data_IF_082813383348
#
_entry.id   IF_082813383348
#
_cell.length_a   1.000
_cell.length_b   1.000
_cell.length_c   1.000
_cell.angle_alpha   90.00
_cell.angle_beta   90.00
_cell.angle_gamma   90.00
#
_symmetry.space_group_name_H-M   'P 1'
#
loop_
_entity.id
_entity.type
_entity.pdbx_description
1 polymer ?
#
# COMPACT_ATOMS: atom_id res chain seq x y z
N UNK A 1 43.04 -11.85 -2.06
CA UNK A 1 41.30 -11.73 -1.24
C UNK A 1 40.90 -10.40 -0.76
N UNK A 2 39.59 -10.63 -1.50
CA UNK A 2 39.43 -9.61 -2.18
C UNK A 2 37.71 -9.78 -1.11
N UNK A 3 37.19 -8.92 -0.27
CA UNK A 3 36.05 -8.84 0.36
C UNK A 3 35.44 -9.17 -0.29
N UNK A 4 34.50 -10.49 0.25
CA UNK A 4 32.59 -10.89 -0.77
C UNK A 4 32.25 -9.48 0.31
N UNK A 5 32.11 -8.58 -0.91
CA UNK A 5 30.73 -6.95 -0.70
C UNK A 5 29.64 -8.48 0.06
N UNK A 6 29.28 -8.56 1.24
CA UNK A 6 27.65 -9.00 1.18
C UNK A 6 26.40 -8.10 0.31
N UNK A 7 26.45 -8.25 -0.31
CA UNK A 7 25.20 -7.45 -0.93
C UNK A 7 24.03 -8.55 -0.56
N UNK A 8 23.08 -8.32 0.37
CA UNK A 8 22.26 -9.15 0.59
C UNK A 8 20.57 -8.44 0.17
N UNK A 9 20.54 -9.64 -1.25
CA UNK A 9 19.35 -10.07 -1.95
C UNK A 9 18.08 -10.28 -0.54
N UNK A 10 17.35 -9.04 0.32
CA UNK A 10 16.52 -9.92 0.71
C UNK A 10 15.89 -10.86 -0.24
N UNK A 11 15.27 -11.97 -0.57
CA UNK A 11 14.67 -12.67 -0.39
C UNK A 11 13.12 -12.21 -0.91
N UNK A 12 12.49 -11.18 -1.86
CA UNK A 12 11.16 -11.05 -2.35
C UNK A 12 10.28 -11.87 -2.38
N UNK A 13 10.26 -13.23 -2.59
CA UNK A 13 9.56 -14.91 -2.87
C UNK A 13 8.53 -14.68 -2.38
N UNK A 14 8.52 -13.97 -1.35
CA UNK A 14 7.39 -14.26 -0.30
C UNK A 14 6.20 -13.46 -0.64
N UNK A 15 6.56 -12.39 -1.54
CA UNK A 15 6.06 -11.28 -1.63
C UNK A 15 5.26 -11.94 -3.41
N UNK A 16 6.07 -12.49 -3.83
CA UNK A 16 6.20 -12.10 -5.40
C UNK A 16 5.37 -12.96 -6.00
N UNK A 17 3.93 -12.24 -6.01
CA UNK A 17 3.22 -13.03 -6.67
C UNK A 17 1.90 -13.57 -5.82
N UNK A 18 2.10 -13.41 -4.73
CA UNK A 18 1.59 -14.06 -3.59
C UNK A 18 0.51 -12.44 -3.16
N UNK A 19 -0.45 -13.43 -2.77
CA UNK A 19 -1.16 -12.35 -1.56
C UNK A 19 -1.98 -13.06 -0.16
N UNK A 20 -2.44 -12.25 0.45
CA UNK A 20 -3.24 -13.55 2.04
C UNK A 20 -4.46 -13.10 1.81
N UNK A 21 -4.99 -14.29 1.72
CA UNK A 21 -6.61 -14.68 1.94
C UNK A 21 -6.69 -14.57 3.36
N UNK A 22 -7.80 -13.59 3.41
CA UNK A 22 -8.40 -13.90 5.23
C UNK A 22 -9.97 -13.89 4.85
N UNK A 23 -10.46 -14.87 6.24
CA UNK A 23 -11.67 -15.31 6.00
C UNK A 23 -12.54 -13.89 6.88
N UNK A 24 -13.54 -14.03 6.39
CA UNK A 24 -14.72 -12.96 7.12
C UNK A 24 -16.11 -14.41 7.51
N UNK A 25 -15.88 -15.11 8.64
CA UNK A 25 -16.54 -15.78 9.01
C UNK A 25 -18.12 -15.42 9.36
N UNK A 26 -17.73 -14.27 9.82
CA UNK A 26 -19.24 -13.65 10.22
C UNK A 26 -19.42 -12.12 10.06
N UNK A 27 -20.43 -11.44 11.04
CA UNK A 27 -20.87 -9.67 10.40
C UNK A 27 -19.88 -8.99 11.59
N UNK A 28 -19.33 -9.55 12.74
CA UNK A 28 -18.40 -9.01 13.26
C UNK A 28 -16.88 -8.88 12.59
N UNK A 29 -16.45 -9.79 11.97
CA UNK A 29 -15.39 -9.97 11.23
C UNK A 29 -15.61 -8.68 9.93
N UNK A 30 -16.46 -8.88 9.51
CA UNK A 30 -16.77 -8.06 8.59
C UNK A 30 -17.16 -6.70 8.74
N UNK A 31 -17.43 -6.44 10.20
CA UNK A 31 -17.28 -4.73 10.65
C UNK A 31 -16.11 -4.37 10.85
N UNK A 32 -15.17 -5.31 11.49
CA UNK A 32 -13.95 -5.11 11.33
C UNK A 32 -12.85 -5.06 10.18
N UNK A 33 -13.21 -5.61 9.31
CA UNK A 33 -12.50 -5.15 7.99
C UNK A 33 -13.32 -3.78 7.24
N UNK A 34 -14.49 -3.77 7.82
CA UNK A 34 -14.71 -2.48 7.33
C UNK A 34 -14.03 -1.42 7.97
N UNK A 35 -14.40 -1.13 9.51
CA UNK A 35 -13.44 -0.48 10.04
C UNK A 35 -11.82 -0.12 9.57
N UNK A 36 -11.32 -1.29 9.55
CA UNK A 36 -9.89 -1.08 8.69
C UNK A 36 -9.61 -0.54 7.72
N UNK A 37 -10.87 -0.21 6.35
CA UNK A 37 -11.22 0.00 5.59
C UNK A 37 -11.28 2.03 5.79
N UNK A 38 -11.82 2.01 6.75
CA UNK A 38 -12.43 3.34 6.79
C UNK A 38 -11.05 3.97 7.75
N UNK A 39 -10.39 3.13 8.12
CA UNK A 39 -8.84 3.82 8.90
C UNK A 39 -8.07 4.33 7.79
N UNK A 40 -8.05 3.69 6.69
CA UNK A 40 -7.38 3.80 5.58
C UNK A 40 -8.13 5.25 4.94
N UNK A 41 -9.22 5.13 4.64
CA UNK A 41 -10.04 6.20 4.06
C UNK A 41 -9.50 7.50 4.90
N UNK A 42 -9.81 7.49 5.78
CA UNK A 42 -8.94 9.01 6.58
C UNK A 42 -7.78 8.73 6.70
N UNK A 43 -6.74 7.71 6.71
CA UNK A 43 -5.30 8.04 6.26
C UNK A 43 -5.40 9.22 5.39
N UNK A 44 -6.11 8.64 4.17
CA UNK A 44 -5.53 9.27 2.17
C UNK A 44 -6.80 11.03 3.12
N UNK A 45 -7.52 10.89 3.58
CA UNK A 45 -8.10 12.39 4.00
C UNK A 45 -7.30 13.24 5.27
N UNK A 46 -6.61 12.47 6.29
CA UNK A 46 -5.39 13.45 6.73
C UNK A 46 -4.42 13.98 6.11
N UNK A 47 -3.78 12.97 4.80
CA UNK A 47 -2.60 13.01 4.52
C UNK A 47 -2.97 14.55 2.98
N UNK A 48 -4.56 14.45 2.84
CA UNK A 48 -4.65 15.81 2.17
C UNK A 48 -4.89 16.71 2.68
N UNK A 49 -5.24 17.22 4.06
CA UNK A 49 -5.82 17.96 4.83
C UNK A 49 -4.59 18.60 5.12
N UNK A 50 -3.11 17.90 5.34
CA UNK A 50 -1.47 18.30 5.54
C UNK A 50 -1.26 18.56 4.32
N UNK A 51 -1.56 18.20 3.17
CA UNK A 51 -0.99 18.14 1.49
C UNK A 51 -1.35 19.96 1.45
N UNK A 52 -2.85 20.38 1.95
CA UNK A 52 -3.49 22.16 2.27
C UNK A 52 -3.02 22.89 2.71
N UNK A 53 -2.26 22.20 4.12
CA UNK A 53 -1.78 23.41 4.70
C UNK A 53 -0.27 23.88 4.64
N UNK A 54 0.12 25.24 4.20
CA UNK A 54 1.22 25.47 3.65
C UNK A 54 2.17 25.60 4.71
N UNK A 55 2.05 25.14 6.03
CA UNK A 55 2.30 25.40 6.91
C UNK A 55 3.24 24.29 7.56
N UNK A 56 2.41 22.66 6.96
CA UNK A 56 2.79 21.56 7.19
C UNK A 56 4.05 20.93 6.06
N UNK A 57 5.20 20.81 6.23
CA UNK A 57 6.26 20.29 5.53
C UNK A 57 5.96 18.77 4.62
N UNK A 58 5.48 19.22 3.69
CA UNK A 58 5.31 17.54 2.79
C UNK A 58 5.92 16.68 3.56
N UNK A 59 7.44 16.55 3.58
CA UNK A 59 7.83 15.23 4.36
C UNK A 59 6.87 14.66 5.55
N UNK A 60 6.98 15.50 6.46
CA UNK A 60 5.90 15.30 7.26
C UNK A 60 4.39 14.93 6.74
N UNK A 61 4.11 15.44 5.82
CA UNK A 61 2.40 14.72 5.35
C UNK A 61 2.92 12.93 5.30
N UNK A 62 4.12 12.93 4.47
CA UNK A 62 4.21 11.70 3.59
C UNK A 62 4.97 10.71 5.22
N UNK A 63 5.88 11.08 5.53
CA UNK A 63 6.53 10.74 6.74
C UNK A 63 4.95 9.70 7.73
N UNK A 64 3.91 10.77 8.11
CA UNK A 64 3.20 10.26 8.95
C UNK A 64 1.88 9.56 8.52
N UNK A 65 1.44 9.45 6.43
CA UNK A 65 1.22 8.08 6.13
C UNK A 65 1.87 6.43 6.10
N UNK A 66 3.31 6.88 6.03
CA UNK A 66 3.69 5.66 6.15
C UNK A 66 4.03 5.08 7.37
N UNK A 67 4.18 5.85 8.71
CA UNK A 67 4.03 5.54 9.71
C UNK A 67 2.53 4.76 10.24
N UNK A 68 1.38 5.39 9.90
CA UNK A 68 0.13 4.56 9.88
C UNK A 68 0.44 3.52 9.39
N UNK A 69 0.77 3.17 7.78
CA UNK A 69 0.71 2.28 7.12
C UNK A 69 1.46 1.07 7.94
N UNK A 70 2.75 1.62 8.25
CA UNK A 70 3.71 0.66 8.89
C UNK A 70 2.95 0.29 10.60
N UNK A 71 2.75 0.66 11.03
CA UNK A 71 1.70 0.37 12.35
C UNK A 71 0.51 -0.89 11.85
N UNK A 72 0.14 -0.49 11.27
CA UNK A 72 -1.26 -1.59 10.72
C UNK A 72 -0.68 -2.98 10.28
N UNK A 73 0.60 -2.97 9.51
CA UNK A 73 1.20 -4.08 9.61
C UNK A 73 1.92 -5.03 10.74
N UNK A 74 2.25 -4.19 11.37
CA UNK A 74 3.17 -4.06 13.02
C UNK A 74 2.03 -5.26 13.66
N UNK A 75 0.87 -4.38 13.88
CA UNK A 75 -0.49 -5.47 14.35
C UNK A 75 -0.78 -6.63 13.91
N UNK A 76 -0.62 -6.21 12.71
CA UNK A 76 -0.65 -7.44 12.02
C UNK A 76 -0.17 -8.59 12.17
N UNK A 77 1.04 -8.42 12.42
CA UNK A 77 2.65 -9.19 12.76
C UNK A 77 2.31 -9.82 14.15
N UNK A 78 2.00 -8.79 14.91
CA UNK A 78 1.79 -9.32 16.08
C UNK A 78 0.50 -10.40 16.73
N UNK A 79 -0.53 -9.88 15.74
CA UNK A 79 -1.77 -10.68 15.49
C UNK A 79 -1.34 -12.21 15.44
N UNK A 80 -0.73 -12.45 14.15
CA UNK A 80 -0.31 -13.52 13.81
C UNK A 80 0.81 -14.81 14.99
N UNK A 81 1.68 -13.70 14.92
CA UNK A 81 3.28 -14.29 15.77
C UNK A 81 3.60 -13.87 16.89
N UNK A 82 2.71 -13.12 17.97
CA UNK A 82 3.12 -12.78 18.66
C UNK A 82 4.14 -11.17 18.84
N UNK A 83 4.66 -11.24 19.82
CA UNK A 83 5.50 -10.28 19.90
C UNK A 83 6.90 -10.40 19.76
N UNK A 84 7.66 -11.60 19.19
CA UNK A 84 8.48 -12.15 18.58
C UNK A 84 8.45 -12.24 17.68
N UNK A 85 7.42 -12.03 16.49
CA UNK A 85 7.07 -12.04 15.19
C UNK A 85 8.34 -11.79 14.01
N UNK A 86 9.49 -10.75 14.36
CA UNK A 86 10.64 -10.49 13.67
C UNK A 86 11.17 -11.87 13.82
N UNK A 87 11.41 -12.57 15.05
CA UNK A 87 12.23 -13.72 15.04
C UNK A 87 11.50 -14.67 14.25
N UNK A 88 10.33 -15.03 14.16
CA UNK A 88 9.36 -16.13 13.18
C UNK A 88 9.86 -15.49 12.25
N UNK A 89 9.76 -13.91 11.38
CA UNK A 89 9.69 -13.92 9.74
C UNK A 89 11.19 -14.35 9.81
N UNK A 90 12.69 -14.53 10.75
CA UNK A 90 14.09 -14.21 9.89
C UNK A 90 13.48 -15.89 9.85
N UNK A 91 13.45 -16.47 10.95
CA UNK A 91 13.45 -18.13 11.09
C UNK A 91 12.89 -18.95 9.56
N UNK A 92 11.59 -18.12 9.23
CA UNK A 92 11.07 -18.19 8.07
C UNK A 92 11.87 -18.00 6.35
N UNK A 93 12.46 -16.64 6.46
CA UNK A 93 13.71 -16.52 5.32
C UNK A 93 14.65 -17.31 5.50
N UNK A 94 15.35 -18.13 6.50
CA UNK A 94 16.15 -18.74 6.80
C UNK A 94 15.79 -19.80 6.62
N UNK A 95 14.66 -20.79 6.21
CA UNK A 95 14.04 -22.12 5.69
C UNK A 95 14.31 -22.48 7.03
N UNK A 96 14.52 -22.38 8.36
CA UNK A 96 14.16 -22.76 9.43
C UNK A 96 13.05 -22.97 10.55
N UNK A 97 12.02 -22.33 9.85
CA UNK A 97 10.61 -22.59 9.94
C UNK A 97 9.57 -22.47 8.58
N UNK A 98 8.77 -23.26 8.16
CA UNK A 98 8.12 -23.51 6.88
C UNK A 98 6.44 -23.54 7.08
N UNK A 99 6.10 -23.33 8.61
CA UNK A 99 4.77 -23.31 8.88
C UNK A 99 4.20 -22.32 8.27
N UNK A 100 2.77 -22.50 8.42
CA UNK A 100 1.33 -20.96 8.24
C UNK A 100 1.58 -19.48 8.60
N UNK A 101 2.32 -19.97 10.18
CA UNK A 101 2.67 -19.03 10.60
C UNK A 101 3.98 -17.91 10.43
N UNK A 102 4.82 -18.52 10.13
CA UNK A 102 6.14 -17.93 9.79
C UNK A 102 5.89 -17.38 8.14
N UNK A 103 5.12 -18.33 7.26
CA UNK A 103 4.98 -17.88 5.78
C UNK A 103 4.37 -16.21 6.30
N UNK A 104 3.26 -16.15 6.70
CA UNK A 104 2.37 -15.20 7.01
C UNK A 104 2.91 -13.92 7.52
N UNK A 105 3.70 -13.97 8.74
CA UNK A 105 4.90 -13.33 9.21
C UNK A 105 5.87 -12.95 8.69
N UNK A 106 6.25 -13.57 7.65
CA UNK A 106 7.38 -13.43 6.60
C UNK A 106 6.59 -12.24 5.27
N UNK A 107 5.57 -12.47 5.03
CA UNK A 107 5.11 -12.05 4.20
C UNK A 107 4.70 -10.19 5.00
N UNK A 108 3.70 -9.80 5.62
CA UNK A 108 4.08 -8.58 6.29
C UNK A 108 5.04 -7.79 6.86
N UNK A 109 6.09 -8.56 7.34
CA UNK A 109 7.04 -8.31 7.47
C UNK A 109 8.18 -7.77 6.55
N UNK A 110 8.37 -8.26 5.68
CA UNK A 110 8.83 -7.95 4.18
C UNK A 110 8.24 -6.66 3.70
N UNK A 111 6.61 -6.65 3.91
CA UNK A 111 6.26 -5.23 3.23
C UNK A 111 6.51 -4.28 3.84
N UNK A 112 6.52 -4.83 5.41
CA UNK A 112 6.86 -3.43 6.23
C UNK A 112 8.53 -2.83 6.10
N UNK A 113 9.41 -3.93 5.94
CA UNK A 113 10.58 -3.60 5.78
C UNK A 113 11.14 -3.10 4.23
N UNK A 114 10.25 -3.53 3.35
CA UNK A 114 10.43 -2.38 1.99
C UNK A 114 9.74 -1.39 1.57
N UNK A 115 8.09 -1.01 2.41
CA UNK A 115 7.82 0.52 2.84
C UNK A 115 9.21 1.28 3.38
N UNK A 116 9.58 0.77 4.84
CA UNK A 116 10.76 1.21 5.07
C UNK A 116 11.84 1.41 4.05
N UNK A 117 12.33 0.95 3.07
CA UNK A 117 13.35 1.18 2.54
C UNK A 117 13.37 2.31 1.40
N UNK A 118 11.77 2.27 0.84
CA UNK A 118 11.59 3.40 0.37
C UNK A 118 11.89 5.64 0.51
N UNK A 119 11.78 5.41 1.64
CA UNK A 119 12.80 6.45 2.10
C UNK A 119 13.99 6.83 1.71
N UNK A 120 14.42 6.03 1.32
CA UNK A 120 16.08 6.10 0.74
C UNK A 120 16.50 5.30 -0.31
N UNK A 121 15.47 5.09 -1.01
CA UNK A 121 15.87 4.12 -2.95
C UNK A 121 14.84 5.16 -3.04
N UNK A 122 15.42 6.18 -4.31
CA UNK A 122 14.16 6.80 -5.03
C UNK A 122 13.71 5.97 -6.13
N UNK A 123 12.47 6.11 -6.81
CA UNK A 123 11.85 5.14 -7.53
C UNK A 123 11.61 3.84 -7.33
N UNK A 124 11.03 3.15 -6.36
CA UNK A 124 10.08 2.78 -5.69
C UNK A 124 8.62 2.62 -5.37
N UNK A 125 7.79 2.35 -5.99
CA UNK A 125 6.45 2.76 -5.65
C UNK A 125 5.56 1.63 -4.94
N UNK A 126 4.83 1.91 -3.60
CA UNK A 126 3.97 0.77 -3.30
C UNK A 126 2.69 1.04 -3.76
N UNK A 127 2.47 -0.45 -4.29
CA UNK A 127 1.61 -0.47 -5.45
C UNK A 127 0.28 -1.64 -4.42
N UNK A 128 -0.38 -1.57 -3.40
CA UNK A 128 -1.19 -2.84 -3.09
C UNK A 128 -2.09 -3.07 -3.65
N UNK A 129 -2.72 -4.03 -3.74
CA UNK A 129 -4.24 -4.25 -4.12
C UNK A 129 -5.00 -5.19 -3.15
N UNK A 130 -6.33 -4.55 -2.62
CA UNK A 130 -7.47 -5.60 -1.33
C UNK A 130 -8.76 -5.52 -2.30
N UNK A 131 -9.04 -6.90 -2.31
CA UNK A 131 -9.98 -7.07 -2.94
C UNK A 131 -10.92 -7.88 -1.91
N UNK A 132 -12.36 -7.66 -1.70
CA UNK A 132 -13.15 -8.48 -0.88
C UNK A 132 -14.02 -9.43 -1.37
N UNK A 133 -14.15 -10.44 -1.30
CA UNK A 133 -15.38 -11.72 -2.03
C UNK A 133 -15.86 -11.79 -0.46
N UNK A 134 -17.20 -13.19 -1.22
CA UNK A 134 -18.20 -13.15 -0.22
C UNK A 134 -18.09 -13.51 1.26
N UNK A 135 -16.90 -14.54 1.68
CA UNK A 135 -16.14 -15.02 2.66
C UNK A 135 -15.06 -14.15 3.21
N UNK A 136 -14.18 -13.68 2.37
CA UNK A 136 -12.77 -13.30 2.32
C UNK A 136 -12.61 -12.01 2.06
N UNK A 137 -11.76 -11.70 2.25
CA UNK A 137 -10.31 -10.66 1.29
C UNK A 137 -9.04 -11.05 1.26
N UNK A 138 -9.03 -10.34 0.42
CA UNK A 138 -7.26 -10.46 0.00
C UNK A 138 -6.39 -9.24 -0.05
N UNK A 139 -5.20 -9.15 0.60
CA UNK A 139 -3.99 -8.31 0.29
C UNK A 139 -3.32 -8.66 -0.27
N UNK A 140 -2.82 -7.95 -1.35
CA UNK A 140 -1.76 -8.53 -2.13
C UNK A 140 -0.84 -7.07 -1.89
N UNK A 141 0.29 -7.44 -1.10
CA UNK A 141 1.69 -6.15 -1.00
C UNK A 141 2.36 -6.29 -2.11
N UNK A 142 2.35 -5.25 -2.95
CA UNK A 142 3.16 -5.34 -4.05
C UNK A 142 3.77 -3.92 -3.99
N UNK A 143 5.21 -4.20 -5.13
CA UNK A 143 5.92 -3.30 -5.29
C UNK A 143 6.69 -2.55 -6.73
N UNK A 144 6.41 -1.84 -7.70
CA UNK A 144 6.96 -1.06 -8.76
C UNK A 144 8.20 -0.88 -8.59
N UNK A 145 8.95 -1.01 -9.69
CA UNK A 145 9.72 0.14 -10.27
C UNK A 145 9.22 1.36 -10.64
N UNK A 146 10.11 2.05 -10.25
CA UNK A 146 9.53 3.79 -10.92
C UNK A 146 8.46 4.41 -9.60
N UNK A 147 8.15 5.59 -9.61
CA UNK A 147 7.33 6.36 -8.67
C UNK A 147 6.35 6.60 -9.16
N UNK A 148 5.34 6.54 -10.27
CA UNK A 148 3.86 6.80 -10.50
C UNK A 148 3.45 5.30 -11.43
N UNK A 149 2.37 5.94 -11.42
CA UNK A 149 1.22 4.59 -12.44
C UNK A 149 0.66 6.16 -13.82
N UNK A 150 0.28 5.54 -14.38
CA UNK A 150 0.02 6.44 -15.54
C UNK A 150 -1.44 7.05 -15.33
N UNK A 151 -1.87 6.41 -14.14
CA UNK A 151 -2.77 7.68 -13.37
C UNK A 151 -2.24 8.80 -12.20
N UNK A 152 -1.65 8.50 -11.84
CA UNK A 152 -1.13 9.18 -10.45
C UNK A 152 -1.33 11.43 -10.74
N UNK A 153 -2.10 11.24 -9.78
CA UNK A 153 -1.76 12.82 -9.17
C UNK A 153 -0.35 13.23 -8.90
N UNK A 154 0.31 14.09 -9.56
CA UNK A 154 1.64 14.82 -8.86
C UNK A 154 2.33 16.04 -8.01
N UNK A 155 2.73 15.73 -7.57
CA UNK A 155 2.52 16.85 -6.28
C UNK A 155 4.28 16.87 -6.09
N UNK A 156 4.77 18.55 -6.17
CA UNK A 156 5.91 18.50 -5.46
C UNK A 156 6.55 19.10 -4.01
N UNK A 157 7.56 18.88 -3.69
CA UNK A 157 8.38 19.37 -2.96
C UNK A 157 9.40 20.22 -2.80
N UNK A 158 9.42 21.86 -2.46
CA UNK A 158 10.49 22.49 -2.46
C UNK A 158 11.76 21.82 -2.15
N UNK A 159 11.47 21.74 -0.82
CA UNK A 159 12.36 21.19 -0.05
C UNK A 159 13.17 19.83 -0.12
N UNK A 160 12.78 19.41 -1.62
CA UNK A 160 13.71 17.89 -1.62
C UNK A 160 14.20 18.13 -3.35
N UNK A 161 13.82 19.83 -3.55
CA UNK A 161 14.81 19.92 -5.05
C UNK A 161 16.15 20.16 -4.85
N UNK A 162 16.79 19.43 -5.55
CA UNK A 162 18.85 18.81 -5.50
C UNK A 162 19.09 20.39 -6.48
N UNK A 163 18.28 21.24 -6.92
CA UNK A 163 18.69 22.17 -7.90
C UNK A 163 18.77 23.52 -7.11
N UNK A 164 20.18 24.32 -7.10
CA UNK A 164 20.60 25.46 -6.38
C UNK A 164 19.61 26.06 -7.43
N UNK A 165 18.61 26.57 -6.95
CA UNK A 165 17.64 28.15 -7.63
C UNK A 165 18.27 29.36 -6.91
N UNK A 166 18.16 30.56 -7.91
CA UNK A 166 18.19 31.47 -7.19
C UNK A 166 17.07 32.01 -6.91
N UNK A 167 16.91 32.96 -6.06
CA UNK A 167 15.74 33.61 -4.99
C UNK A 167 14.53 33.89 -5.83
N UNK A 168 14.28 34.28 -6.87
CA UNK A 168 13.54 34.66 -7.42
C UNK A 168 12.86 33.39 -8.21
N UNK A 169 13.52 32.23 -8.96
CA UNK A 169 13.15 31.06 -9.02
C UNK A 169 12.55 30.29 -7.84
N UNK A 170 13.15 30.45 -6.88
CA UNK A 170 13.18 29.37 -5.70
C UNK A 170 11.67 30.12 -5.10
N UNK A 171 11.56 30.82 -4.96
CA UNK A 171 10.13 31.72 -4.63
C UNK A 171 9.53 31.43 -5.73
N UNK A 172 9.01 31.47 -6.93
CA UNK A 172 8.29 31.25 -7.92
C UNK A 172 7.92 29.18 -7.66
N UNK A 173 9.12 28.94 -7.72
CA UNK A 173 8.91 27.09 -7.61
C UNK A 173 7.88 26.95 -6.40
N UNK A 174 8.02 27.45 -5.24
CA UNK A 174 7.61 27.25 -3.82
C UNK A 174 6.55 27.82 -4.27
N UNK A 175 5.63 28.42 -5.05
CA UNK A 175 4.10 28.80 -4.57
C UNK A 175 3.64 27.85 -6.07
N UNK A 176 4.48 27.84 -7.11
CA UNK A 176 4.11 26.31 -8.08
C UNK A 176 3.88 24.92 -7.18
N UNK A 177 4.78 24.67 -6.58
CA UNK A 177 4.82 23.55 -5.59
C UNK A 177 3.46 23.64 -4.72
N UNK A 178 3.45 24.82 -3.59
CA UNK A 178 1.88 24.44 -3.14
C UNK A 178 0.82 24.47 -3.90
N UNK A 179 0.58 24.92 -5.13
CA UNK A 179 -0.76 24.92 -5.66
C UNK A 179 -0.78 23.52 -6.11
N UNK A 180 0.28 23.19 -6.97
CA UNK A 180 0.15 21.34 -7.00
C UNK A 180 -0.23 20.50 -5.89
N UNK A 181 0.16 21.23 -4.79
CA UNK A 181 -0.08 20.12 -3.54
C UNK A 181 -1.89 20.44 -3.24
N UNK A 182 -2.37 21.28 -3.44
CA UNK A 182 -3.71 21.76 -2.79
C UNK A 182 -4.63 21.00 -3.72
N UNK A 183 -4.48 21.15 -5.30
CA UNK A 183 -4.77 20.56 -6.62
C UNK A 183 -4.67 18.61 -6.43
N UNK A 184 -3.65 18.33 -5.59
CA UNK A 184 -3.10 16.85 -5.23
C UNK A 184 -4.52 16.53 -3.81
N UNK A 185 -4.37 17.45 -2.77
CA UNK A 185 -5.38 17.43 -2.04
C UNK A 185 -6.73 17.11 -2.05
N UNK A 186 -6.91 17.68 -2.81
CA UNK A 186 -8.59 17.90 -3.88
C UNK A 186 -8.37 16.77 -4.43
N UNK A 187 -7.80 15.72 -5.03
CA UNK A 187 -8.21 14.85 -5.31
C UNK A 187 -7.78 13.81 -4.97
N UNK A 188 -7.03 13.33 -4.05
CA UNK A 188 -6.34 12.72 -2.58
C UNK A 188 -8.43 12.22 -1.94
N UNK A 189 -8.74 13.46 -1.58
CA UNK A 189 -10.04 13.21 -0.64
C UNK A 189 -11.08 13.44 -1.32
N UNK A 190 -11.32 13.27 -2.95
CA UNK A 190 -12.70 12.94 -3.89
C UNK A 190 -11.95 11.27 -3.75
N UNK A 191 -10.91 11.08 -4.37
CA UNK A 191 -10.67 9.81 -4.41
C UNK A 191 -10.63 8.95 -2.99
N UNK A 192 -10.78 9.35 -1.44
CA UNK A 192 -10.81 8.16 -0.49
C UNK A 192 -11.96 7.90 0.01
N UNK A 193 -13.52 8.55 -1.20
CA UNK A 193 -14.68 8.13 -0.77
C UNK A 193 -14.73 6.92 -1.79
N UNK A 194 -13.59 6.47 -2.77
CA UNK A 194 -13.98 4.94 -3.47
C UNK A 194 -13.60 4.12 -2.08
N UNK A 195 -12.89 4.33 -1.41
CA UNK A 195 -13.08 3.35 -0.13
C UNK A 195 -13.97 3.11 0.59
N UNK A 196 -14.50 3.83 0.40
CA UNK A 196 -16.59 4.27 1.62
C UNK A 196 -17.36 3.68 0.71
N UNK A 197 -17.08 3.90 -0.78
CA UNK A 197 -18.04 2.59 -2.07
C UNK A 197 -17.89 1.72 -2.16
N UNK A 198 -16.19 0.70 -1.78
CA UNK A 198 -15.90 -0.64 -2.26
C UNK A 198 -16.61 -1.15 -0.74
N UNK A 199 -16.01 -0.35 0.09
CA UNK A 199 -16.10 -0.80 1.46
C UNK A 199 -17.37 -0.54 2.25
N UNK A 200 -18.76 -0.62 1.88
CA UNK A 200 -19.74 -0.09 2.85
C UNK A 200 -19.82 -0.78 4.11
N UNK A 201 -20.44 -0.17 5.08
CA UNK A 201 -20.83 -1.10 6.15
C UNK A 201 -21.31 -1.82 5.86
N UNK A 202 -21.34 -3.05 6.92
CA UNK A 202 -22.47 -4.13 6.83
C UNK A 202 -23.51 -4.24 7.32
N UNK A 203 -23.78 -3.36 8.36
CA UNK A 203 -25.47 -3.03 8.70
C UNK A 203 -26.17 -2.13 7.84
N UNK A 204 -25.56 -1.37 6.62
CA UNK A 204 -26.29 -0.55 6.01
C UNK A 204 -26.43 -0.99 4.77
N UNK A 205 -25.64 -1.48 4.12
CA UNK A 205 -25.93 -2.68 2.56
C UNK A 205 -25.55 -4.03 2.87
N UNK A 206 -27.15 -4.51 2.26
CA UNK A 206 -27.45 -5.86 2.18
C UNK A 206 -26.24 -6.45 1.89
N UNK A 207 -26.12 -7.71 1.99
CA UNK A 207 -24.92 -8.95 1.82
C UNK A 207 -24.55 -9.12 0.08
N UNK A 208 -25.79 -9.43 -0.41
CA UNK A 208 -25.34 -9.37 -1.83
C UNK A 208 -25.17 -8.28 -3.30
N UNK A 209 -25.40 -6.94 -2.35
CA UNK A 209 -25.02 -5.52 -2.73
C UNK A 209 -23.37 -5.35 -2.64
N UNK A 210 -22.74 -5.74 -1.27
CA UNK A 210 -21.75 -5.70 -0.34
C UNK A 210 -20.73 -6.82 -0.77
N UNK A 211 -20.70 -7.84 -1.17
CA UNK A 211 -20.25 -9.25 -0.99
C UNK A 211 -18.95 -9.11 -2.02
N UNK A 212 -18.56 -7.91 -2.77
CA UNK A 212 -17.85 -7.78 -3.41
C UNK A 212 -17.29 -6.34 -3.66
N UNK A 213 -16.02 -5.98 -3.74
CA UNK A 213 -15.54 -4.61 -3.76
C UNK A 213 -14.12 -5.04 -3.60
N UNK A 214 -13.44 -4.13 -4.16
CA UNK A 214 -11.97 -3.80 -4.33
C UNK A 214 -11.48 -2.21 -4.26
N UNK A 215 -10.52 -2.20 -4.58
CA UNK A 215 -9.13 -1.11 -4.68
C UNK A 215 -7.83 -1.51 -5.03
N UNK A 216 -7.26 -0.63 -5.80
CA UNK A 216 -5.62 -0.27 -6.33
C UNK A 216 -5.17 0.34 -5.23
N UNK A 217 -4.03 0.96 -4.74
CA UNK A 217 -4.01 2.40 -4.56
C UNK A 217 -2.22 2.05 -4.95
N UNK A 218 -1.78 3.41 -5.48
CA UNK A 218 -0.67 3.32 -5.81
C UNK A 218 0.27 4.67 -5.42
N UNK A 219 1.59 4.66 -4.70
CA UNK A 219 2.35 6.15 -3.80
C UNK A 219 3.74 6.03 -4.34
N UNK A 220 4.53 6.62 -4.60
CA UNK A 220 6.25 6.75 -5.04
C UNK A 220 6.38 8.25 -4.52
N UNK A 221 8.10 8.28 -5.02
CA UNK A 221 8.84 9.16 -5.14
C UNK A 221 9.96 9.49 -5.79
N UNK A 222 10.19 10.66 -6.46
CA UNK A 222 10.96 10.58 -7.27
C UNK A 222 12.03 11.81 -7.51
N UNK A 223 12.97 12.50 -6.17
CA UNK A 223 13.38 13.72 -5.74
C UNK A 223 12.27 14.43 -5.74
N UNK A 224 12.03 15.57 -6.05
CA UNK A 224 11.03 16.33 -5.63
C UNK A 224 9.66 16.44 -5.80
N UNK A 225 9.63 15.12 -6.33
CA UNK A 225 8.34 14.60 -6.78
C UNK A 225 7.40 13.73 -6.48
N UNK A 226 6.16 14.08 -5.72
CA UNK A 226 5.66 12.44 -5.02
C UNK A 226 4.30 12.42 -5.94
N UNK A 227 4.12 11.49 -5.71
CA UNK A 227 2.89 10.47 -6.53
C UNK A 227 1.61 9.72 -5.22
N UNK A 228 0.29 9.80 -5.78
CA UNK A 228 -0.71 9.24 -5.19
C UNK A 228 -1.72 8.63 -6.33
N UNK A 229 -2.27 7.54 -6.30
CA UNK A 229 -3.24 7.19 -6.96
C UNK A 229 -4.25 5.94 -6.13
N UNK A 230 -5.41 6.36 -6.46
CA UNK A 230 -6.59 5.52 -5.66
C UNK A 230 -7.67 5.05 -6.47
N UNK A 231 -7.75 3.93 -6.87
CA UNK A 231 -8.86 3.33 -8.02
C UNK A 231 -9.70 2.00 -7.32
N UNK A 232 -10.94 2.31 -7.98
CA UNK A 232 -11.71 1.10 -7.68
C UNK A 232 -11.44 -0.50 -8.42
N UNK A 233 -11.44 -1.63 -8.28
CA UNK A 233 -10.86 -2.84 -8.90
C UNK A 233 -12.23 -4.00 -8.51
N UNK A 234 -12.47 -4.21 -10.00
CA UNK A 234 -13.45 -5.15 -9.64
C UNK A 234 -12.86 -6.40 -8.91
N UNK A 235 -13.39 -7.51 -8.16
CA UNK A 235 -12.42 -8.64 -8.21
C UNK A 235 -13.29 -9.63 -9.02
N UNK A 236 -12.60 -10.57 -9.17
CA UNK A 236 -13.03 -12.26 -9.92
C UNK A 236 -14.12 -12.66 -8.75
N UNK A 237 -15.09 -12.91 -9.51
CA UNK A 237 -16.15 -13.62 -8.58
C UNK A 237 -15.87 -15.46 -8.82
N UNK A 238 -14.92 -15.71 -9.17
CA UNK A 238 -14.83 -17.41 -9.54
C UNK A 238 -13.86 -17.67 -8.78
N UNK A 239 -12.70 -16.59 -8.49
CA UNK A 239 -11.55 -16.60 -8.13
C UNK A 239 -11.42 -17.52 -6.84
N UNK A 240 -12.30 -17.85 -6.11
CA UNK A 240 -12.75 -18.83 -5.06
C UNK A 240 -13.89 -19.50 -4.83
N UNK A 241 -13.86 -21.22 -4.83
CA UNK A 241 -14.87 -22.00 -4.82
C UNK A 241 -15.12 -22.60 -3.74
N UNK A 242 -14.14 -22.56 -2.62
CA UNK A 242 -13.13 -23.15 -1.74
C UNK A 242 -13.66 -22.06 -0.16
N UNK A 243 -14.15 -22.00 0.59
CA UNK A 243 -14.45 -21.08 1.75
C UNK A 243 -12.78 -21.54 2.37
N UNK A 244 -12.53 -20.57 3.32
CA UNK A 244 -10.84 -20.46 4.11
C UNK A 244 -11.53 -19.99 5.34
N UNK A 245 -10.71 -21.11 6.17
CA UNK A 245 -10.96 -20.69 7.81
C UNK A 245 -10.38 -19.83 8.43
N UNK A 246 -8.86 -19.86 8.00
CA UNK A 246 -8.17 -19.00 8.74
C UNK A 246 -7.01 -18.22 7.66
N UNK A 247 -6.09 -17.31 7.95
CA UNK A 247 -5.64 -16.44 6.87
C UNK A 247 -4.49 -17.23 6.32
N UNK A 248 -4.17 -17.57 4.90
CA UNK A 248 -3.82 -18.32 3.81
C UNK A 248 -2.41 -17.43 2.67
N UNK A 249 -1.81 -17.43 2.52
CA UNK A 249 -1.06 -17.44 1.32
C UNK A 249 -1.49 -18.42 0.39
N UNK A 250 -2.16 -17.40 -0.78
CA UNK A 250 -2.50 -17.62 -2.40
C UNK A 250 -1.53 -16.97 -3.64
N UNK A 251 -1.72 -17.57 -4.72
CA UNK A 251 -1.43 -17.09 -5.62
C UNK A 251 -2.09 -15.49 -5.56
N UNK A 252 -1.45 -14.32 -6.09
CA UNK A 252 -2.05 -13.17 -7.06
C UNK A 252 -3.59 -13.49 -8.09
N UNK A 253 -4.24 -12.73 -7.80
CA UNK A 253 -5.10 -12.90 -8.64
C UNK A 253 -5.56 -12.17 -10.14
N UNK A 254 -5.94 -12.42 -11.06
CA UNK A 254 -6.13 -11.84 -12.28
C UNK A 254 -6.00 -10.12 -12.42
N UNK A 255 -6.43 -9.37 -11.32
CA UNK A 255 -6.60 -8.42 -11.26
C UNK A 255 -4.91 -7.70 -10.85
N UNK A 256 -4.15 -8.75 -10.57
CA UNK A 256 -2.47 -7.96 -10.32
C UNK A 256 -1.97 -7.65 -11.58
N UNK A 257 -2.27 -9.00 -12.95
CA UNK A 257 -1.61 -8.76 -14.28
C UNK A 257 -2.42 -7.70 -15.14
N UNK A 258 -4.28 -7.64 -14.18
CA UNK A 258 -4.80 -6.60 -15.12
C UNK A 258 -4.32 -5.14 -14.79
N UNK A 259 -4.03 -4.61 -13.42
CA UNK A 259 -3.60 -3.17 -12.57
C UNK A 259 -2.26 -3.29 -13.19
N UNK A 260 -1.30 -4.03 -13.13
CA UNK A 260 0.10 -4.02 -14.07
C UNK A 260 -0.27 -3.24 -15.33
N UNK A 261 -0.77 -3.97 -16.41
CA UNK A 261 -0.81 -3.75 -17.54
C UNK A 261 -1.51 -2.61 -17.49
N UNK A 262 -2.61 -1.93 -16.80
CA UNK A 262 -3.36 -0.10 -16.61
C UNK A 262 -2.65 0.46 -16.40
N UNK A 263 -2.09 0.10 -15.65
CA UNK A 263 -1.99 1.59 -14.75
C UNK A 263 -0.02 1.35 -14.28
N UNK A 264 0.34 0.44 -14.93
CA UNK A 264 2.13 0.93 -14.63
C UNK A 264 2.38 1.08 -16.22
N UNK A 265 3.48 1.84 -16.53
CA UNK A 265 4.45 2.74 -17.63
C UNK A 265 5.55 1.40 -18.04
N UNK A 266 5.32 1.01 -19.33
CA UNK A 266 6.23 0.11 -19.95
C UNK A 266 7.50 -0.05 -19.42
N UNK A 267 7.82 -1.25 -19.05
CA UNK A 267 9.20 -1.84 -18.78
C UNK A 267 9.23 -1.81 -16.62
N UNK A 268 8.14 -1.55 -16.20
CA UNK A 268 8.03 -1.29 -15.02
C UNK A 268 8.22 -2.67 -14.50
N UNK A 269 9.04 -3.22 -13.33
CA UNK A 269 8.81 -4.48 -12.53
C UNK A 269 8.25 -4.28 -11.69
N UNK A 270 6.83 -5.25 -11.39
CA UNK A 270 6.56 -5.82 -9.91
C UNK A 270 7.16 -6.70 -9.20
N UNK A 271 7.44 -6.46 -8.06
CA UNK A 271 7.56 -7.66 -7.30
C UNK A 271 6.15 -7.45 -6.04
#
# INVERSE_FOLDING_TARGET
>A
MSERTVRFNGDAEVLYRQAVRTPLPDEDAERVFHENMMDVADAQVRKAEMLEDPDVPLLEAYEKQLEGIAATYKRRCRHIAGDDYEEVALAYQRGERTDRIGALTAYYFEGLWRMQQRFTVADMMFFPIILRYPDSFTVNIRFASGYKTTESVLYESPEHSTEDLDEEYAETYYHESLYSQKEAAEQIKETAEILREEFPHPDEVPFDERKYGGIVSAGGRKGSVFSSMLQSVEPDPDRFTEPVDEPTLVDEGPEAARTERELLPDGCIVI
#
